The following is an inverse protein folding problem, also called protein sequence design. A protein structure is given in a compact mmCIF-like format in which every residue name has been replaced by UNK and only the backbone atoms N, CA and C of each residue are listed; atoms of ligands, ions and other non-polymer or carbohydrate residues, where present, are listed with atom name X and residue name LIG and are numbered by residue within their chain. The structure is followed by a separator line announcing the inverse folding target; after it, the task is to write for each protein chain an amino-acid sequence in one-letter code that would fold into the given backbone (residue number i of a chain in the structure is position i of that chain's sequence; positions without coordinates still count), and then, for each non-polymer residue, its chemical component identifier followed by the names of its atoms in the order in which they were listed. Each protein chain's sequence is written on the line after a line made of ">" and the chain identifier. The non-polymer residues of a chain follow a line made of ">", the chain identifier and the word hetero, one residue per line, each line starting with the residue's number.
data_IF_327075344580
#
_entry.id   IF_327075344580
#
_cell.length_a   1.000
_cell.length_b   1.000
_cell.length_c   1.000
_cell.angle_alpha   90.00
_cell.angle_beta   90.00
_cell.angle_gamma   90.00
#
_symmetry.space_group_name_H-M   'P 1'
#
loop_
_entity.id
_entity.type
_entity.pdbx_description
1 polymer ?
#
# COMPACT_ATOMS: atom_id res chain seq x y z
N UNK A 1 6.04 -12.22 -6.59
CA UNK A 1 6.56 -11.48 -5.68
C UNK A 1 7.76 -10.46 -5.12
N UNK A 2 7.72 -9.48 -5.16
CA UNK A 2 9.58 -8.38 -4.79
C UNK A 2 9.76 -8.72 -3.58
N UNK A 3 10.51 -9.72 -2.84
CA UNK A 3 10.61 -10.16 -1.65
C UNK A 3 10.93 -8.56 -1.01
N UNK A 4 11.74 -7.90 -1.78
CA UNK A 4 11.98 -6.57 -1.27
C UNK A 4 11.01 -5.25 -0.65
N UNK A 5 9.92 -5.85 -1.71
CA UNK A 5 8.72 -4.82 -1.34
C UNK A 5 8.43 -4.95 0.45
N UNK A 6 8.17 -6.35 0.06
CA UNK A 6 7.74 -6.63 1.49
C UNK A 6 8.36 -6.43 2.64
N UNK A 7 9.82 -6.72 2.37
CA UNK A 7 10.82 -6.35 3.41
C UNK A 7 10.73 -5.16 4.01
N UNK A 8 10.87 -3.87 3.17
CA UNK A 8 10.57 -2.75 3.25
C UNK A 8 9.11 -2.16 4.18
N UNK A 9 8.26 -2.86 4.18
CA UNK A 9 7.12 -2.93 4.26
C UNK A 9 7.14 -3.17 6.07
N UNK A 10 7.77 -4.59 6.13
CA UNK A 10 7.45 -4.68 7.50
C UNK A 10 9.04 -4.22 8.41
N UNK A 11 9.62 -3.55 7.71
CA UNK A 11 11.07 -2.98 8.79
C UNK A 11 10.10 -1.40 9.05
N UNK A 12 9.20 -0.90 8.25
CA UNK A 12 8.63 0.64 8.18
C UNK A 12 7.73 0.25 9.52
N UNK A 13 6.75 -1.01 9.21
CA UNK A 13 6.12 -1.38 10.89
C UNK A 13 6.41 -1.70 11.72
N UNK A 14 7.46 -1.87 11.87
CA UNK A 14 8.55 -2.76 12.80
C UNK A 14 9.16 -1.32 13.56
N UNK A 15 9.44 -0.45 12.68
CA UNK A 15 9.73 1.12 13.35
C UNK A 15 8.73 1.32 14.02
N UNK A 16 7.57 1.75 13.83
CA UNK A 16 6.41 2.55 14.15
C UNK A 16 5.90 1.99 15.18
N UNK A 17 5.75 0.69 15.95
CA UNK A 17 5.69 -0.03 16.61
C UNK A 17 6.07 0.66 18.68
N UNK A 18 7.94 0.50 18.12
CA UNK A 18 8.42 0.81 19.39
C UNK A 18 8.55 2.81 19.64
N UNK A 19 7.85 3.88 18.51
CA UNK A 19 8.03 5.06 18.44
C UNK A 19 6.37 4.96 19.25
N UNK A 20 5.51 3.99 19.07
CA UNK A 20 4.35 4.13 19.57
C UNK A 20 4.05 3.66 21.07
N UNK A 21 4.98 3.48 21.68
CA UNK A 21 5.41 2.74 23.16
C UNK A 21 5.70 3.71 23.85
N UNK A 22 6.99 4.64 22.96
CA UNK A 22 7.67 5.27 23.81
C UNK A 22 7.13 6.98 24.05
N UNK A 23 5.74 7.36 22.81
CA UNK A 23 5.38 8.76 23.04
C UNK A 23 3.70 8.19 23.21
N UNK A 24 3.23 8.24 24.94
CA UNK A 24 1.87 7.88 24.88
C UNK A 24 1.18 9.00 24.91
N UNK A 25 1.69 10.81 24.78
CA UNK A 25 1.23 11.42 24.85
C UNK A 25 0.03 11.33 23.79
N UNK A 26 -1.41 12.06 23.81
CA UNK A 26 -2.61 11.90 23.19
C UNK A 26 -2.02 12.76 21.68
N UNK A 27 -1.16 13.60 21.92
CA UNK A 27 -1.01 14.88 20.26
C UNK A 27 -0.39 13.53 19.31
N UNK A 28 0.59 13.52 19.75
CA UNK A 28 1.70 12.66 19.71
C UNK A 28 1.43 11.04 19.14
N UNK A 29 0.41 10.54 19.74
CA UNK A 29 -0.53 9.48 19.49
C UNK A 29 -1.27 9.96 18.14
N UNK A 30 -1.96 10.80 17.83
CA UNK A 30 -2.47 11.38 17.04
C UNK A 30 -1.10 11.38 15.57
N UNK A 31 -0.88 11.89 15.72
CA UNK A 31 -0.02 12.36 14.66
C UNK A 31 0.66 10.63 14.14
N UNK A 32 1.30 9.83 15.01
CA UNK A 32 1.72 8.33 14.32
C UNK A 32 0.22 7.70 13.84
N UNK A 33 -0.75 7.95 14.23
CA UNK A 33 -1.83 7.30 13.43
C UNK A 33 -2.54 7.52 12.69
N UNK A 34 -2.49 8.98 12.22
CA UNK A 34 -2.93 9.40 10.96
C UNK A 34 -1.84 9.51 9.74
N UNK A 35 -0.86 10.05 10.67
CA UNK A 35 0.55 10.39 9.74
C UNK A 35 1.25 8.57 9.11
N UNK A 36 1.51 8.06 10.54
CA UNK A 36 2.21 6.46 10.06
C UNK A 36 1.83 5.50 9.65
N UNK A 37 1.09 5.18 10.86
CA UNK A 37 0.27 3.29 11.15
C UNK A 37 -0.74 3.44 9.97
N UNK A 38 -1.61 4.22 9.83
CA UNK A 38 -3.01 4.11 8.65
C UNK A 38 -3.02 3.75 7.52
N UNK A 39 -1.86 5.03 6.78
CA UNK A 39 -1.19 4.85 5.65
C UNK A 39 -0.85 4.12 4.89
N UNK A 40 0.41 3.28 6.09
CA UNK A 40 1.02 1.81 5.88
C UNK A 40 -0.12 0.92 6.03
N UNK A 41 -0.75 0.65 6.16
CA UNK A 41 -1.89 -0.60 6.09
C UNK A 41 -2.50 -0.74 4.75
N UNK A 42 -2.79 0.56 4.25
CA UNK A 42 -3.33 0.30 3.15
C UNK A 42 -1.90 0.18 2.31
N UNK A 43 -1.25 0.02 2.03
CA UNK A 43 0.06 0.30 1.24
C UNK A 43 0.64 -1.38 1.34
N UNK A 44 0.37 -1.99 2.58
CA UNK A 44 0.49 -3.68 3.19
C UNK A 44 -0.26 -4.17 2.09
N UNK A 45 -1.98 -3.63 1.95
CA UNK A 45 -3.15 -4.44 1.59
C UNK A 45 -2.24 -4.36 -0.21
N UNK A 46 -1.69 -3.22 -0.50
CA UNK A 46 -1.41 -3.00 -1.99
C UNK A 46 -0.14 -4.16 -2.45
N UNK A 47 0.59 -4.01 -1.50
CA UNK A 47 2.10 -4.89 -1.87
C UNK A 47 1.05 -6.81 -1.41
N UNK A 48 0.42 -6.86 -1.13
CA UNK A 48 0.00 -8.36 -1.00
C UNK A 48 -1.03 -8.39 -2.36
N UNK A 49 -1.73 -7.38 -2.84
CA UNK A 49 -2.68 -7.92 -3.70
C UNK A 49 -1.88 -7.83 -5.31
N UNK A 50 -0.81 -6.45 -5.22
CA UNK A 50 -0.27 -6.14 -6.53
C UNK A 50 1.30 -6.00 -6.64
N UNK A 51 1.20 -7.53 -7.71
CA UNK A 51 2.73 -7.74 -7.70
C UNK A 51 4.09 -7.11 -8.24
N UNK A 52 3.60 -6.52 -9.39
CA UNK A 52 3.96 -4.96 -10.20
C UNK A 52 4.21 -3.61 -9.49
N UNK A 53 4.12 -3.68 -8.20
CA UNK A 53 4.33 -2.59 -7.16
C UNK A 53 5.07 -1.70 -7.25
N UNK A 54 5.90 -0.87 -7.66
CA UNK A 54 6.99 0.23 -7.84
C UNK A 54 7.24 0.29 -6.10
N UNK A 55 8.86 0.09 -5.90
CA UNK A 55 9.26 0.74 -4.70
C UNK A 55 9.29 2.37 -4.41
N UNK A 56 9.51 3.02 -5.69
CA UNK A 56 9.29 4.53 -5.64
C UNK A 56 7.96 4.99 -5.36
N UNK A 57 7.09 4.30 -6.32
CA UNK A 57 6.03 4.69 -6.07
C UNK A 57 5.23 4.27 -4.82
N UNK A 58 5.65 3.11 -3.99
CA UNK A 58 5.05 3.10 -2.33
C UNK A 58 5.46 4.03 -1.66
N UNK A 59 6.59 4.03 -1.82
CA UNK A 59 7.15 5.15 -0.92
C UNK A 59 7.11 7.24 -1.06
N UNK A 60 6.33 7.09 -2.61
CA UNK A 60 6.00 8.38 -2.73
C UNK A 60 4.70 8.39 -2.10
N UNK A 61 3.61 7.39 -2.28
CA UNK A 61 2.31 7.59 -2.55
C UNK A 61 2.08 7.24 -0.66
N UNK A 62 3.06 6.86 -0.05
CA UNK A 62 2.96 6.43 1.45
C UNK A 62 3.04 7.82 2.44
N UNK A 63 4.26 8.53 2.08
CA UNK A 63 4.60 9.85 2.69
C UNK A 63 3.49 10.69 2.28
N UNK A 64 3.18 11.15 1.12
CA UNK A 64 2.17 11.96 0.67
C UNK A 64 0.56 11.97 1.27
N UNK A 65 0.08 10.69 1.24
CA UNK A 65 -1.03 10.41 1.77
C UNK A 65 -1.19 10.38 3.42
N UNK A 66 -0.12 9.89 3.97
CA UNK A 66 0.45 10.74 5.47
C UNK A 66 0.40 11.83 5.57
N UNK A 67 1.23 12.75 4.71
CA UNK A 67 1.40 14.33 4.94
C UNK A 67 -0.08 14.71 4.42
N UNK A 68 -1.01 14.49 3.91
CA UNK A 68 -2.16 14.59 3.43
C UNK A 68 -3.45 14.34 4.55
N UNK A 69 -3.12 13.09 4.92
CA UNK A 69 -4.34 12.95 6.19
C UNK A 69 -3.92 13.14 7.16
N UNK A 70 -2.63 13.62 8.02
CA UNK A 70 -2.49 14.88 9.20
C UNK A 70 -2.88 15.94 8.86
N UNK A 71 -2.56 16.87 7.50
CA UNK A 71 -2.79 18.21 7.40
C UNK A 71 -4.36 18.28 7.45
N UNK A 72 -5.15 17.19 7.06
CA UNK A 72 -6.59 17.19 7.37
C UNK A 72 -7.00 16.97 8.08
N UNK A 73 -6.82 16.23 9.48
CA UNK A 73 -7.03 16.28 10.54
C UNK A 73 -6.60 17.78 11.55
N UNK A 74 -5.22 17.77 11.16
CA UNK A 74 -5.12 19.40 11.90
C UNK A 74 -5.97 20.43 11.21
N UNK A 75 -6.89 20.33 10.08
CA UNK A 75 -7.60 21.10 9.46
C UNK A 75 -8.95 21.20 10.30
N UNK A 76 -9.38 20.00 10.16
CA UNK A 76 -10.70 19.36 10.80
C UNK A 76 -11.11 19.71 12.51
N UNK A 77 -9.58 19.46 12.98
CA UNK A 77 -9.88 19.44 14.86
C UNK A 77 -9.44 21.02 14.78
N UNK A 78 -9.24 22.02 14.14
CA UNK A 78 -8.82 23.22 14.41
C UNK A 78 -9.94 23.80 13.50
N UNK A 79 -10.48 23.64 12.10
CA UNK A 79 -11.57 24.58 11.87
C UNK A 79 -13.32 24.47 12.08
N UNK A 80 -12.93 23.08 12.57
CA UNK A 80 -14.56 22.75 12.23
C UNK A 80 -15.07 22.59 14.15
N UNK A 81 -16.54 22.29 14.10
CA UNK A 81 -16.88 22.15 15.46
C UNK A 81 -17.71 20.77 15.41
N UNK A 82 -17.13 19.52 14.39
CA UNK A 82 -17.70 18.39 14.09
C UNK A 82 -16.89 17.66 15.64
N UNK A 83 -17.87 16.50 15.57
CA UNK A 83 -17.80 15.30 16.73
C UNK A 83 -16.26 15.03 16.58
N UNK A 84 -15.33 14.80 17.67
CA UNK A 84 -14.33 14.37 17.51
C UNK A 84 -13.88 13.03 17.03
N UNK A 85 -14.92 11.86 17.48
CA UNK A 85 -15.04 10.76 16.60
C UNK A 85 -15.24 10.60 15.13
N UNK A 86 -16.04 11.87 14.52
CA UNK A 86 -16.32 11.70 12.93
C UNK A 86 -14.92 12.41 12.63
N UNK A 87 -14.07 13.38 13.08
CA UNK A 87 -13.31 14.09 12.74
C UNK A 87 -11.74 13.02 12.20
N UNK A 88 -12.05 11.92 13.49
CA UNK A 88 -11.24 10.73 13.17
C UNK A 88 -11.17 9.60 12.03
N UNK A 89 -12.40 9.31 12.14
CA UNK A 89 -13.20 7.90 11.23
C UNK A 89 -13.11 8.89 9.79
N UNK A 90 -13.02 10.03 9.53
CA UNK A 90 -12.47 11.01 8.46
C UNK A 90 -11.17 10.82 7.93
N UNK A 91 -10.19 11.35 9.06
CA UNK A 91 -8.52 11.03 8.96
C UNK A 91 -8.24 9.38 8.30
N UNK A 92 -8.82 8.97 9.68
CA UNK A 92 -8.61 7.29 8.94
C UNK A 92 -8.51 6.66 8.24
N UNK A 93 -10.01 6.87 7.72
CA UNK A 93 -10.63 6.58 6.26
C UNK A 93 -9.62 6.99 4.77
N UNK A 94 -9.80 8.56 5.19
CA UNK A 94 -8.90 8.91 3.87
C UNK A 94 -6.78 8.66 3.98
N UNK A 95 -6.14 8.50 5.25
CA UNK A 95 -5.17 7.87 5.34
C UNK A 95 -5.11 6.75 4.66
N UNK A 96 -5.73 5.59 4.80
CA UNK A 96 -6.46 4.31 4.53
C UNK A 96 -6.25 4.19 2.53
N UNK A 97 -7.55 4.79 2.51
CA UNK A 97 -7.38 5.14 0.95
C UNK A 97 -6.26 5.52 0.24
N UNK A 98 -5.88 6.50 0.86
CA UNK A 98 -4.57 7.44 0.12
C UNK A 98 -3.64 6.59 0.36
N UNK A 99 -3.29 5.61 1.27
CA UNK A 99 -2.01 4.44 1.44
C UNK A 99 -2.30 3.86 0.30
N UNK A 100 -3.81 3.41 0.01
CA UNK A 100 -3.81 1.77 -1.14
C UNK A 100 -3.79 3.08 -2.69
N UNK A 101 -4.67 4.12 -2.92
CA UNK A 101 -4.73 4.68 -4.02
C UNK A 101 -3.78 4.94 -4.73
N UNK A 102 -3.13 5.93 -4.13
CA UNK A 102 -2.11 7.08 -4.14
C UNK A 102 -0.88 6.03 -4.81
N UNK A 103 -0.08 4.76 -4.19
CA UNK A 103 0.38 4.11 -4.76
C UNK A 103 0.39 3.70 -5.92
N UNK A 104 -1.04 2.73 -5.73
CA UNK A 104 -1.22 2.37 -7.29
C UNK A 104 -1.15 3.08 -8.32
N UNK A 105 -1.85 4.37 -8.17
CA UNK A 105 -1.89 5.63 -9.30
C UNK A 105 -0.73 5.74 -9.94
N UNK A 106 0.26 6.17 -8.56
CA UNK A 106 1.67 6.21 -9.02
C UNK A 106 2.36 5.38 -9.81
N UNK A 107 2.11 3.87 -9.22
CA UNK A 107 2.60 2.69 -10.27
C UNK A 107 2.38 2.64 -11.33
N UNK A 108 1.02 2.87 -12.01
CA UNK A 108 0.54 2.95 -13.06
C UNK A 108 0.54 4.03 -14.17
N UNK A 109 0.90 5.04 -13.45
CA UNK A 109 1.72 6.31 -14.67
C UNK A 109 3.46 6.32 -14.35
N UNK A 110 4.28 5.19 -13.50
CA UNK A 110 5.33 5.50 -13.51
C UNK A 110 6.16 4.24 -14.31
N UNK A 111 5.41 3.01 -14.04
CA UNK A 111 5.54 1.68 -14.57
C UNK A 111 6.05 1.54 -15.31
N UNK A 112 6.92 1.53 -16.37
CA UNK A 112 6.72 1.04 -17.78
C UNK A 112 6.00 -0.24 -18.23
N UNK A 113 5.21 -0.04 -19.04
CA UNK A 113 4.75 -1.48 -19.31
C UNK A 113 5.73 -3.07 -19.55
N UNK A 114 5.20 -3.97 -19.52
CA UNK A 114 6.00 -5.18 -19.47
C UNK A 114 6.64 -5.28 -20.98
N UNK A 115 7.65 -5.99 -21.16
CA UNK A 115 8.01 -6.29 -22.22
C UNK A 115 7.53 -7.37 -22.95
N UNK A 116 7.10 -7.17 -24.20
CA UNK A 116 6.43 -8.22 -24.79
C UNK A 116 7.23 -9.76 -24.83
N UNK A 117 8.38 -9.69 -24.69
CA UNK A 117 9.28 -11.08 -24.40
C UNK A 117 8.89 -11.76 -23.06
N UNK A 118 9.01 -10.72 -22.45
CA UNK A 118 8.56 -11.22 -20.33
C UNK A 118 7.18 -11.51 -20.42
N UNK A 119 6.19 -10.77 -21.06
CA UNK A 119 4.78 -11.57 -21.29
C UNK A 119 4.82 -12.82 -21.79
N UNK A 120 5.31 -12.63 -23.02
CA UNK A 120 5.51 -14.17 -23.40
C UNK A 120 5.73 -15.12 -23.01
N UNK A 121 7.22 -14.88 -22.06
CA UNK A 121 7.66 -16.18 -21.63
C UNK A 121 6.93 -16.01 -20.07
N UNK A 122 6.36 -15.18 -19.18
CA UNK A 122 5.01 -15.54 -18.06
C UNK A 122 4.08 -16.99 -18.91
N UNK A 123 3.68 -16.07 -19.85
CA UNK A 123 2.71 -16.86 -20.92
C UNK A 123 2.92 -17.98 -20.75
N UNK A 124 4.07 -18.39 -21.24
CA UNK A 124 3.96 -19.57 -21.53
C UNK A 124 4.74 -21.04 -21.18
N UNK A 125 5.16 -20.00 -19.62
CA UNK A 125 5.43 -21.13 -18.53
C UNK A 125 4.14 -21.61 -17.96
N UNK A 126 3.02 -20.57 -18.38
CA UNK A 126 1.79 -21.42 -17.75
C UNK A 126 1.24 -22.35 -18.93
N UNK A 127 1.67 -22.78 -19.83
CA UNK A 127 1.67 -23.78 -21.15
C UNK A 127 2.43 -24.74 -20.92
N UNK A 128 3.48 -25.03 -19.76
CA UNK A 128 4.02 -25.82 -19.55
C UNK A 128 4.06 -27.05 -19.36
N UNK A 129 4.72 -28.40 -19.98
CA UNK A 129 4.17 -29.64 -19.89
C UNK A 129 4.25 -29.80 -17.87
N UNK A 130 4.78 -29.18 -17.18
CA UNK A 130 4.76 -29.61 -15.90
C UNK A 130 4.22 -28.57 -14.96
N UNK A 131 3.41 -28.35 -15.69
CA UNK A 131 2.61 -26.89 -14.91
C UNK A 131 1.71 -27.71 -14.49
N UNK A 132 1.65 -27.77 -12.94
CA UNK A 132 0.40 -28.23 -11.97
C UNK A 132 -0.89 -28.14 -11.97
N UNK A 133 -1.24 -26.65 -12.89
CA UNK A 133 -2.52 -25.94 -12.76
C UNK A 133 -2.96 -26.06 -14.06
N UNK A 134 -2.24 -26.82 -14.86
CA UNK A 134 -3.12 -27.33 -16.69
C UNK A 134 -3.08 -28.69 -17.13
N UNK A 135 -4.42 -29.24 -16.82
CA UNK A 135 -4.28 -31.05 -16.89
C UNK A 135 -4.21 -31.10 -18.37
N UNK A 136 -2.87 -31.58 -18.64
CA UNK A 136 -2.53 -32.24 -19.91
C UNK A 136 -3.15 -32.16 -20.89
N UNK A 137 -4.53 -33.29 -20.86
CA UNK A 137 -5.70 -33.78 -21.44
C UNK A 137 -6.11 -32.21 -22.20
N UNK A 138 -6.28 -31.29 -21.86
CA UNK A 138 -7.23 -30.04 -22.35
C UNK A 138 -6.14 -29.59 -23.64
N UNK A 139 -4.93 -29.77 -23.30
CA UNK A 139 -3.93 -29.09 -24.72
C UNK A 139 -3.91 -29.91 -25.67
N UNK A 140 -4.29 -31.11 -25.68
CA UNK A 140 -3.99 -32.28 -26.85
C UNK A 140 -5.37 -32.73 -27.47
N UNK A 141 -6.33 -32.45 -26.86
CA UNK A 141 -7.79 -33.08 -27.27
C UNK A 141 -8.15 -32.02 -28.34
N UNK A 142 -7.67 -31.03 -28.37
CA UNK A 142 -8.12 -30.30 -29.99
C UNK A 142 -7.21 -30.47 -31.42
#
# INVERSE_FOLDING_TARGET
>A
MSKRVLHISFTVLAGTIPIFIIFSAMTVANFVYFGLCTPFVGCICLSILWARLSRAALLIGYFVSAGASLILWLVLDNATSLETKLIWLIGMTVALLGGFLLPALLTLLLTKPLSPKVARSIWSCVQEIDNPLVPWPEVYTR
#
